data_IF_905163268405
#
_entry.id   IF_905163268405
#
_cell.length_a   1.000
_cell.length_b   1.000
_cell.length_c   1.000
_cell.angle_alpha   90.00
_cell.angle_beta   90.00
_cell.angle_gamma   90.00
#
_symmetry.space_group_name_H-M   'P 1'
#
loop_
_entity.id
_entity.type
_entity.pdbx_description
1 polymer ?
#
# COMPACT_ATOMS: atom_id res chain seq x y z
N UNK A 1 21.68 18.21 -6.14
CA UNK A 1 21.35 17.50 -5.42
C UNK A 1 19.48 17.26 -5.20
N UNK A 2 19.29 16.32 -5.25
CA UNK A 2 17.61 15.88 -4.88
C UNK A 2 17.05 16.86 -3.93
N UNK A 3 15.84 17.59 -3.94
CA UNK A 3 15.29 18.09 -2.54
C UNK A 3 14.09 17.50 -2.80
N UNK A 4 13.67 17.50 -1.14
CA UNK A 4 12.57 17.04 -0.32
C UNK A 4 11.64 18.31 -0.16
N UNK A 5 10.29 18.68 -0.54
CA UNK A 5 9.50 19.65 -0.11
C UNK A 5 8.96 19.22 1.75
N UNK A 6 8.59 17.90 1.65
CA UNK A 6 8.31 17.37 2.78
C UNK A 6 9.56 17.61 4.20
N UNK A 7 10.44 17.61 3.67
CA UNK A 7 11.72 17.55 4.87
C UNK A 7 12.23 19.01 4.75
N UNK A 8 11.46 20.52 3.85
CA UNK A 8 12.19 21.30 3.67
C UNK A 8 13.96 21.29 3.70
N UNK A 9 14.61 20.37 2.66
CA UNK A 9 16.00 19.84 3.29
C UNK A 9 16.43 19.19 1.77
N UNK A 10 17.37 19.41 1.08
CA UNK A 10 18.80 18.64 0.04
C UNK A 10 19.11 17.63 1.07
N UNK A 11 18.92 16.40 0.20
CA UNK A 11 19.34 15.23 0.55
C UNK A 11 20.67 14.43 -0.65
N UNK A 12 21.49 13.91 0.05
CA UNK A 12 22.60 13.16 -0.17
C UNK A 12 21.98 11.70 -0.87
N UNK A 13 21.67 10.96 0.01
CA UNK A 13 21.32 10.12 -0.21
C UNK A 13 20.31 9.38 -1.01
N UNK A 14 19.89 8.80 -1.80
CA UNK A 14 19.12 7.99 -2.84
C UNK A 14 18.17 8.29 -2.74
N UNK A 15 16.53 8.64 -3.24
CA UNK A 15 15.49 9.34 -3.15
C UNK A 15 14.26 8.07 -2.05
N UNK A 16 15.13 6.88 -2.27
CA UNK A 16 14.44 5.77 -1.89
C UNK A 16 14.84 6.00 0.22
N UNK A 17 16.30 5.73 0.34
CA UNK A 17 16.57 5.68 1.51
C UNK A 17 16.32 7.26 2.36
N UNK A 18 16.08 8.30 1.42
CA UNK A 18 15.59 9.27 2.06
C UNK A 18 14.23 9.36 2.53
N UNK A 19 13.01 8.68 1.99
CA UNK A 19 11.80 9.13 2.03
C UNK A 19 11.47 7.96 3.30
N UNK A 20 12.24 6.35 3.73
CA UNK A 20 12.12 6.17 4.84
C UNK A 20 13.23 6.23 5.93
N UNK A 21 13.55 7.33 5.88
CA UNK A 21 14.56 7.74 6.84
C UNK A 21 13.96 8.20 8.31
N UNK A 22 14.10 7.98 9.45
CA UNK A 22 13.66 8.16 10.93
C UNK A 22 13.08 10.14 10.59
N UNK A 23 13.70 10.82 9.82
CA UNK A 23 13.92 12.22 9.82
C UNK A 23 12.46 12.47 9.03
N UNK A 24 12.46 11.61 7.63
CA UNK A 24 11.79 11.92 6.71
C UNK A 24 10.46 11.82 7.55
N UNK A 25 10.41 10.54 8.00
CA UNK A 25 8.91 9.63 8.57
C UNK A 25 8.62 10.49 9.82
N UNK A 26 9.17 10.90 10.46
CA UNK A 26 8.81 11.77 11.75
C UNK A 26 8.64 13.40 11.14
N UNK A 27 9.01 13.79 10.09
CA UNK A 27 8.34 15.41 9.04
C UNK A 27 7.37 15.06 9.00
N UNK A 28 7.12 13.50 7.62
CA UNK A 28 5.94 13.38 7.61
C UNK A 28 4.77 13.20 8.75
N UNK A 29 5.04 12.51 9.56
CA UNK A 29 3.94 12.38 10.67
C UNK A 29 3.68 13.91 11.55
N UNK A 30 4.82 14.80 11.47
CA UNK A 30 4.26 16.21 11.90
C UNK A 30 3.48 16.86 10.89
N UNK A 31 3.54 16.86 9.47
CA UNK A 31 2.38 16.80 8.22
C UNK A 31 1.38 16.15 8.54
N UNK A 32 1.17 15.25 8.83
CA UNK A 32 -0.36 14.03 8.82
C UNK A 32 -0.78 14.56 9.96
N UNK A 33 -2.06 14.77 10.00
CA UNK A 33 -2.69 15.46 10.89
C UNK A 33 -3.40 14.05 12.09
N UNK A 34 -2.84 12.97 12.05
CA UNK A 34 -3.18 11.66 12.55
C UNK A 34 -2.30 11.16 13.06
N UNK A 35 -2.23 10.67 14.01
CA UNK A 35 -1.00 9.68 14.92
C UNK A 35 -0.60 8.77 14.32
N UNK A 36 0.16 8.57 13.25
CA UNK A 36 0.58 7.37 12.41
C UNK A 36 1.62 6.69 13.45
N UNK A 37 1.76 5.85 13.57
CA UNK A 37 3.24 4.53 13.83
C UNK A 37 3.60 4.23 12.94
N UNK A 38 4.93 4.44 12.48
CA UNK A 38 5.57 3.44 11.27
C UNK A 38 5.83 2.51 12.00
N UNK A 39 5.09 1.58 11.45
CA UNK A 39 5.83 -0.10 11.79
C UNK A 39 6.96 -0.44 11.09
N UNK A 40 8.25 -0.67 11.54
CA UNK A 40 9.44 -1.12 10.66
C UNK A 40 8.89 -2.67 10.38
N UNK A 41 9.20 -2.51 8.55
CA UNK A 41 9.08 -3.92 8.18
C UNK A 41 9.82 -4.66 8.27
N UNK A 42 10.07 -6.05 8.36
CA UNK A 42 11.05 -6.84 7.86
C UNK A 42 10.97 -7.09 6.85
N UNK A 43 12.00 -6.79 5.42
CA UNK A 43 11.90 -7.14 4.32
C UNK A 43 12.66 -6.06 3.67
N UNK A 44 13.66 -5.34 4.07
CA UNK A 44 14.83 -4.28 3.32
C UNK A 44 14.09 -3.21 2.48
N UNK A 45 13.31 -3.03 3.67
CA UNK A 45 13.08 -1.02 3.59
C UNK A 45 11.61 -1.21 2.47
N UNK A 46 11.20 -2.37 1.98
CA UNK A 46 10.03 -1.63 0.56
C UNK A 46 8.46 -1.27 0.87
N UNK A 47 7.96 -2.08 2.31
CA UNK A 47 6.95 -1.83 2.40
C UNK A 47 6.76 -0.71 3.78
N UNK A 48 5.85 0.46 3.28
CA UNK A 48 5.92 1.19 4.04
C UNK A 48 4.48 0.85 5.18
N UNK A 49 4.02 0.64 6.19
CA UNK A 49 3.22 0.31 6.87
C UNK A 49 3.08 1.37 7.96
N UNK A 50 1.44 1.60 8.10
CA UNK A 50 1.14 3.07 8.72
C UNK A 50 -0.08 2.11 9.58
N UNK A 51 0.21 2.78 10.99
CA UNK A 51 -0.73 2.33 12.12
C UNK A 51 -1.40 3.31 12.35
N UNK A 52 -2.68 3.41 12.29
CA UNK A 52 -3.77 4.46 12.62
C UNK A 52 -4.65 3.46 13.76
N UNK A 53 -4.22 3.64 14.49
CA UNK A 53 -4.57 3.55 15.88
C UNK A 53 -6.40 4.51 16.32
N UNK A 54 -6.91 3.38 16.75
CA UNK A 54 -8.61 3.85 17.02
C UNK A 54 -8.59 4.38 18.69
N UNK A 55 -8.53 5.64 18.72
CA UNK A 55 -8.68 6.36 20.32
C UNK A 55 -9.89 6.21 20.88
N UNK A 56 -10.90 6.90 20.36
CA UNK A 56 -12.53 7.06 20.56
C UNK A 56 -13.42 6.73 19.78
N UNK A 57 -13.30 6.26 18.93
CA UNK A 57 -14.42 5.84 17.90
C UNK A 57 -15.44 4.41 18.00
N UNK A 58 -16.46 4.65 18.57
CA UNK A 58 -17.07 3.82 19.15
C UNK A 58 -17.95 2.69 17.76
N UNK A 59 -18.00 3.28 16.96
CA UNK A 59 -18.36 2.35 15.34
C UNK A 59 -17.28 2.78 14.39
N UNK A 60 -17.39 1.69 13.53
CA UNK A 60 -16.66 1.62 11.94
C UNK A 60 -16.69 2.60 11.40
N UNK A 61 -17.95 2.94 10.98
CA UNK A 61 -18.30 4.08 10.28
C UNK A 61 -17.85 5.49 10.60
N UNK A 62 -17.76 5.76 11.77
CA UNK A 62 -17.20 6.67 12.59
C UNK A 62 -15.57 6.85 12.34
N UNK A 63 -15.07 5.68 12.62
CA UNK A 63 -13.73 5.43 12.66
C UNK A 63 -13.07 5.67 11.25
N UNK A 64 -13.81 5.31 9.70
CA UNK A 64 -13.89 5.21 8.64
C UNK A 64 -13.72 6.87 7.93
N UNK A 65 -14.81 7.62 8.79
CA UNK A 65 -14.61 8.97 8.05
C UNK A 65 -13.87 9.86 8.61
N UNK A 66 -13.06 9.69 10.01
CA UNK A 66 -12.31 10.41 10.18
C UNK A 66 -10.57 9.80 9.81
N UNK A 67 -10.60 8.45 9.37
CA UNK A 67 -9.30 7.72 8.60
C UNK A 67 -9.37 8.40 6.88
N UNK A 68 -10.55 8.98 6.63
CA UNK A 68 -10.57 9.23 5.36
C UNK A 68 -9.91 10.25 4.59
N UNK A 69 -9.89 11.39 4.87
CA UNK A 69 -9.06 12.37 4.93
C UNK A 69 -7.55 12.27 4.70
N UNK A 70 -7.06 11.45 5.52
CA UNK A 70 -5.66 11.13 6.12
C UNK A 70 -5.21 9.71 4.88
N UNK A 71 -6.20 9.07 4.35
CA UNK A 71 -5.97 8.04 3.40
C UNK A 71 -5.96 8.49 2.12
N UNK A 72 -6.51 9.67 1.82
CA UNK A 72 -6.33 10.78 0.77
C UNK A 72 -5.40 11.75 0.65
N UNK A 73 -4.86 11.64 1.60
CA UNK A 73 -3.29 12.52 1.73
C UNK A 73 -2.45 11.48 1.62
N UNK A 74 -1.95 10.35 2.21
CA UNK A 74 -1.22 9.50 2.10
C UNK A 74 -1.24 9.06 0.55
N UNK A 75 -2.57 8.76 0.22
CA UNK A 75 -2.24 8.76 -1.40
C UNK A 75 -1.61 9.13 -2.64
N UNK A 76 -2.43 10.15 -2.55
CA UNK A 76 -1.68 11.70 -2.94
C UNK A 76 -0.74 11.59 -2.96
N UNK A 77 0.55 11.85 -1.52
CA UNK A 77 1.51 11.88 -1.58
C UNK A 77 2.62 10.80 -1.98
N UNK A 78 2.06 9.54 -2.17
CA UNK A 78 2.70 8.57 -2.57
C UNK A 78 2.76 8.38 -3.79
N UNK A 79 1.50 9.07 -4.40
CA UNK A 79 1.82 8.85 -6.63
C UNK A 79 2.21 10.25 -6.23
N UNK A 80 2.71 11.12 -6.01
CA UNK A 80 3.66 11.97 -6.39
C UNK A 80 5.01 11.48 -6.66
N UNK A 81 5.33 10.43 -6.14
CA UNK A 81 6.76 10.14 -6.49
C UNK A 81 6.55 8.51 -7.32
N UNK A 82 5.94 7.38 -6.93
CA UNK A 82 5.36 6.52 -7.73
C UNK A 82 3.90 5.91 -7.55
N UNK A 83 3.82 5.43 -8.59
CA UNK A 83 1.95 3.94 -8.40
C UNK A 83 2.75 3.12 -7.17
N UNK A 84 1.69 2.77 -6.36
CA UNK A 84 2.18 1.51 -5.74
C UNK A 84 0.87 0.79 -5.43
N UNK A 85 1.19 0.11 -4.32
CA UNK A 85 0.65 -1.37 -4.32
C UNK A 85 0.08 -1.42 -3.06
N UNK A 86 -1.14 -1.17 -2.68
CA UNK A 86 -1.81 -1.16 -1.15
C UNK A 86 -2.79 -1.94 -0.86
N UNK A 87 -2.68 -2.33 0.63
CA UNK A 87 -3.17 -3.10 1.80
C UNK A 87 -3.92 -3.13 2.80
N UNK A 88 -5.22 -2.97 3.26
CA UNK A 88 -5.50 -2.71 4.52
C UNK A 88 -5.73 -4.06 5.12
N UNK A 89 -5.75 -3.25 6.65
CA UNK A 89 -5.92 -4.43 7.69
C UNK A 89 -6.57 -4.20 8.90
N UNK A 90 -7.52 -3.94 9.16
CA UNK A 90 -8.41 -3.49 10.26
C UNK A 90 -8.48 -4.64 11.45
N UNK A 91 -7.72 -4.28 12.88
CA UNK A 91 -7.89 -5.13 13.92
C UNK A 91 -9.09 -4.76 14.70
N UNK A 92 -9.86 -5.75 15.03
CA UNK A 92 -10.83 -5.52 15.98
C UNK A 92 -10.81 -6.48 17.21
N UNK A 93 -11.16 -6.20 18.55
CA UNK A 93 -11.28 -6.97 20.17
C UNK A 93 -12.74 -7.63 19.63
N UNK A 94 -13.11 -8.80 20.43
CA UNK A 94 -14.11 -8.98 20.31
C UNK A 94 -14.56 -9.66 21.71
N UNK A 95 -15.84 -10.03 22.29
CA UNK A 95 -15.94 -10.66 23.18
C UNK A 95 -17.19 -11.58 23.24
N UNK A 96 -17.63 -12.98 23.83
CA UNK A 96 -19.28 -13.20 24.19
C UNK A 96 -19.92 -12.75 25.39
N UNK A 97 -21.01 -12.11 24.85
CA UNK A 97 -21.79 -11.69 25.55
C UNK A 97 -21.97 -12.11 26.67
N UNK A 98 -22.01 -13.67 26.94
CA UNK A 98 -22.08 -14.39 28.48
C UNK A 98 -20.87 -14.78 28.79
N UNK A 99 -20.03 -14.11 28.83
CA UNK A 99 -18.53 -15.13 29.09
C UNK A 99 -17.47 -13.74 28.86
N UNK A 100 -17.62 -12.54 29.10
CA UNK A 100 -16.84 -11.09 29.35
C UNK A 100 -15.15 -11.93 29.19
N UNK A 101 -14.91 -12.98 30.08
CA UNK A 101 -13.50 -13.02 30.24
C UNK A 101 -13.18 -13.65 28.91
N UNK A 102 -13.68 -14.65 27.65
CA UNK A 102 -13.38 -14.76 26.19
C UNK A 102 -13.26 -13.23 25.71
N UNK A 103 -12.04 -13.17 25.28
CA UNK A 103 -11.76 -12.04 24.49
C UNK A 103 -10.96 -12.29 23.24
N UNK A 104 -11.13 -12.64 22.31
CA UNK A 104 -10.70 -12.45 20.61
C UNK A 104 -10.42 -11.74 19.86
N UNK A 105 -9.16 -11.16 19.43
CA UNK A 105 -8.37 -10.09 18.73
C UNK A 105 -8.54 -10.88 16.88
N UNK A 106 -9.11 -10.16 16.26
CA UNK A 106 -9.29 -10.56 14.71
C UNK A 106 -8.76 -9.46 13.70
N UNK A 107 -8.65 -10.08 12.98
CA UNK A 107 -7.86 -9.13 11.97
C UNK A 107 -8.69 -9.31 10.44
N UNK A 108 -9.35 -8.37 9.92
CA UNK A 108 -9.59 -8.59 8.36
C UNK A 108 -8.65 -7.82 7.64
N UNK A 109 -8.66 -8.51 6.67
CA UNK A 109 -7.61 -8.20 5.41
C UNK A 109 -8.42 -7.90 4.21
N UNK A 110 -8.08 -6.53 2.76
CA UNK A 110 -8.37 -6.17 1.87
C UNK A 110 -7.08 -7.52 1.16
N UNK A 111 -7.47 -7.55 -0.37
CA UNK A 111 -6.72 -7.80 -1.63
C UNK A 111 -5.53 -6.66 -1.34
N UNK A 112 -4.57 -6.67 -1.63
CA UNK A 112 -3.84 -6.01 -2.22
C UNK A 112 -4.46 -5.14 -3.67
N UNK A 113 -4.31 -3.59 -3.81
CA UNK A 113 -4.97 -3.16 -4.97
C UNK A 113 -3.75 -2.40 -5.49
N UNK A 114 -3.35 -1.85 -6.65
CA UNK A 114 -2.74 -1.08 -7.58
C UNK A 114 -3.56 0.75 -7.40
N UNK A 115 -2.49 1.24 -7.28
CA UNK A 115 -3.06 2.76 -7.36
C UNK A 115 -2.00 3.59 -8.16
N UNK A 116 -2.50 4.13 -9.13
CA UNK A 116 -1.69 5.21 -10.32
C UNK A 116 -2.49 6.59 -10.17
N UNK A 117 -1.62 7.13 -10.84
CA UNK A 117 -2.46 8.52 -10.89
C UNK A 117 -3.67 8.63 -11.52
N UNK A 118 -3.79 7.47 -12.49
CA UNK A 118 -5.09 7.66 -12.93
C UNK A 118 -6.47 6.89 -12.03
N UNK A 119 -6.03 6.49 -11.20
CA UNK A 119 -6.60 5.69 -10.17
C UNK A 119 -7.89 6.90 -9.21
N UNK A 120 -9.41 6.05 -9.25
CA UNK A 120 -10.16 7.07 -8.17
C UNK A 120 -9.86 6.53 -7.07
N UNK A 121 -9.33 7.62 -6.53
CA UNK A 121 -9.26 7.21 -5.01
C UNK A 121 -10.93 7.01 -4.22
N UNK A 122 -11.44 7.81 -4.38
CA UNK A 122 -12.66 7.40 -3.78
C UNK A 122 -13.33 6.30 -3.58
N UNK A 123 -13.57 5.91 -5.33
CA UNK A 123 -14.05 4.54 -5.64
C UNK A 123 -13.28 3.14 -4.38
N UNK A 124 -11.95 3.28 -5.48
CA UNK A 124 -10.55 2.47 -3.79
C UNK A 124 -11.16 2.79 -2.31
N UNK A 125 -11.53 4.26 -1.94
CA UNK A 125 -11.67 3.84 -0.35
C UNK A 125 -12.56 3.49 -0.23
N UNK A 126 -14.09 3.05 -1.16
CA UNK A 126 -15.48 2.93 -0.84
C UNK A 126 -15.20 1.17 -1.04
N UNK A 127 -14.36 0.64 -1.97
CA UNK A 127 -14.21 -0.72 -1.88
C UNK A 127 -14.03 -1.28 -0.68
N UNK A 128 -12.56 -0.49 -0.22
CA UNK A 128 -11.48 -1.17 0.85
C UNK A 128 -12.59 -1.05 2.07
N UNK A 129 -13.79 0.14 2.63
CA UNK A 129 -14.60 -0.01 3.49
C UNK A 129 -15.41 -1.02 3.35
N UNK A 130 -16.34 -1.28 2.10
CA UNK A 130 -17.32 -2.30 1.73
C UNK A 130 -17.09 -3.54 2.15
N UNK A 131 -15.82 -3.88 1.75
CA UNK A 131 -14.67 -5.23 1.83
C UNK A 131 -14.70 -5.64 3.57
N UNK A 132 -13.92 -4.42 4.03
CA UNK A 132 -14.00 -4.68 5.57
C UNK A 132 -14.97 -4.82 6.70
N UNK A 133 -15.99 -4.33 6.19
CA UNK A 133 -17.39 -4.07 7.04
C UNK A 133 -18.12 -5.58 6.36
N UNK A 134 -18.25 -5.93 5.33
CA UNK A 134 -18.49 -7.43 5.06
C UNK A 134 -17.90 -8.40 6.00
N UNK A 135 -16.51 -8.29 5.74
CA UNK A 135 -15.64 -9.41 7.06
C UNK A 135 -16.12 -9.27 7.69
N UNK A 136 -16.22 -8.83 8.43
CA UNK A 136 -16.39 -7.88 9.88
C UNK A 136 -17.57 -8.73 10.39
N UNK A 137 -19.02 -8.33 9.56
CA UNK A 137 -20.22 -9.04 9.67
C UNK A 137 -20.15 -10.40 9.45
N UNK A 138 -19.67 -10.71 8.46
CA UNK A 138 -19.92 -12.22 8.24
C UNK A 138 -18.74 -13.13 9.10
N UNK A 139 -17.83 -12.58 10.28
CA UNK A 139 -17.54 -13.15 11.04
C UNK A 139 -18.43 -12.71 12.38
N UNK A 140 -19.05 -11.54 12.48
CA UNK A 140 -20.50 -12.06 13.59
C UNK A 140 -21.27 -12.80 13.54
N UNK A 141 -21.95 -13.56 12.41
CA UNK A 141 -22.86 -13.88 11.45
C UNK A 141 -22.87 -15.06 11.98
N UNK A 142 -21.00 -15.76 11.94
CA UNK A 142 -20.70 -16.90 11.65
C UNK A 142 -20.62 -17.42 13.17
N UNK A 143 -20.44 -16.07 13.87
CA UNK A 143 -19.88 -17.13 15.51
C UNK A 143 -21.00 -17.26 16.31
N UNK A 144 -21.00 -18.01 17.35
CA UNK A 144 -21.93 -18.05 18.30
C UNK A 144 -22.20 -17.28 19.02
N UNK A 145 -22.40 -15.81 19.13
CA UNK A 145 -22.32 -14.85 19.72
C UNK A 145 -21.28 -14.26 20.02
N UNK A 146 -20.35 -13.78 19.18
CA UNK A 146 -19.50 -12.71 19.13
C UNK A 146 -19.98 -11.72 19.02
N UNK A 147 -19.41 -10.42 20.06
CA UNK A 147 -19.96 -8.75 19.42
C UNK A 147 -18.52 -8.06 19.50
N UNK A 148 -18.37 -7.28 18.87
CA UNK A 148 -17.45 -6.02 18.59
C UNK A 148 -17.49 -5.34 20.11
N UNK A 149 -15.99 -6.12 20.77
CA UNK A 149 -15.87 -4.52 22.16
C UNK A 149 -15.50 -4.17 21.77
N UNK A 150 -14.55 -3.50 20.77
CA UNK A 150 -13.59 -1.93 20.52
C UNK A 150 -13.12 -2.51 18.70
N UNK A 151 -12.45 -1.58 18.13
CA UNK A 151 -11.74 -1.20 17.24
C UNK A 151 -10.40 -0.72 18.10
N UNK A 152 -9.71 -1.53 17.20
CA UNK A 152 -7.94 -1.39 18.01
C UNK A 152 -7.69 -0.57 17.17
N UNK A 153 -7.71 -0.42 15.34
CA UNK A 153 -7.19 -0.41 14.56
C UNK A 153 -6.95 -0.19 13.04
N UNK A 154 -7.04 0.43 12.38
CA UNK A 154 -6.46 0.00 10.81
C UNK A 154 -4.88 0.10 10.69
N UNK A 155 -4.40 -0.95 10.11
CA UNK A 155 -3.32 -0.88 9.45
C UNK A 155 -3.13 -0.69 7.59
N UNK A 156 -2.37 0.04 7.20
CA UNK A 156 -1.75 0.61 5.74
C UNK A 156 -0.57 0.23 5.25
N UNK A 157 -0.87 -0.94 4.83
CA UNK A 157 0.50 -1.17 4.19
C UNK A 157 0.47 -0.86 2.69
N UNK A 158 1.33 -0.15 2.50
CA UNK A 158 1.88 0.56 0.82
C UNK A 158 3.40 -0.14 0.04
N UNK A 159 3.38 -0.58 -0.62
CA UNK A 159 4.89 -1.31 -1.50
C UNK A 159 4.70 -0.41 -2.98
N UNK A 160 6.19 0.34 -3.08
CA UNK A 160 6.50 0.62 -4.29
C UNK A 160 5.85 -0.49 -5.35
N UNK A 161 5.24 0.19 -6.26
CA UNK A 161 4.77 -1.15 -7.44
C UNK A 161 5.44 0.07 -8.91
N UNK A 162 6.32 -1.13 -9.37
CA UNK A 162 7.10 -0.88 -10.26
C UNK A 162 6.34 -1.93 -11.92
N UNK A 163 5.27 -1.49 -13.03
CA UNK A 163 5.01 -2.42 -13.40
C UNK A 163 5.53 -3.12 -14.48
N UNK A 164 6.50 -2.27 -15.02
CA UNK A 164 7.75 -2.37 -15.73
C UNK A 164 8.84 -2.45 -15.41
N UNK A 165 9.58 -3.21 -14.40
CA UNK A 165 11.26 -3.76 -14.32
C UNK A 165 11.67 -4.17 -15.62
N UNK A 166 11.66 -3.33 -16.74
CA UNK A 166 11.82 -3.25 -17.75
C UNK A 166 13.04 -2.53 -18.00
N UNK A 167 14.19 -3.06 -18.40
CA UNK A 167 15.43 -2.79 -18.02
C UNK A 167 15.76 -2.41 -19.95
N UNK A 168 17.12 -1.88 -19.88
CA UNK A 168 17.79 -2.25 -21.09
C UNK A 168 17.94 -4.01 -21.72
N UNK A 169 18.42 -4.33 -22.56
CA UNK A 169 18.65 -5.42 -23.01
C UNK A 169 18.86 -7.06 -22.28
N UNK A 170 17.64 -7.56 -22.12
CA UNK A 170 18.01 -8.88 -20.94
C UNK A 170 18.34 -10.17 -21.90
N UNK A 171 19.43 -10.67 -21.63
CA UNK A 171 19.75 -11.89 -22.16
C UNK A 171 18.84 -12.98 -22.24
N UNK A 172 18.30 -13.98 -23.31
CA UNK A 172 17.57 -14.88 -23.12
C UNK A 172 18.05 -15.86 -22.51
N UNK A 173 17.70 -16.79 -22.21
CA UNK A 173 17.88 -18.10 -21.69
C UNK A 173 18.57 -18.99 -23.37
N UNK A 174 19.59 -19.92 -23.34
CA UNK A 174 20.16 -20.64 -24.01
C UNK A 174 19.46 -21.95 -24.84
N UNK A 175 18.07 -21.95 -24.36
CA UNK A 175 16.67 -22.67 -24.88
C UNK A 175 15.93 -21.80 -26.04
N UNK A 176 16.02 -20.64 -25.41
CA UNK A 176 14.95 -19.78 -26.13
C UNK A 176 16.32 -19.05 -27.16
N UNK A 177 17.32 -19.03 -27.48
CA UNK A 177 17.89 -18.28 -28.17
C UNK A 177 18.69 -19.43 -29.15
N UNK A 178 18.04 -20.95 -29.23
CA UNK A 178 18.26 -21.95 -30.29
C UNK A 178 17.33 -22.34 -30.91
N UNK A 179 16.16 -21.85 -30.56
CA UNK A 179 14.70 -22.24 -31.43
C UNK A 179 15.05 -20.97 -32.28
N UNK A 180 15.16 -19.79 -32.31
CA UNK A 180 15.96 -18.58 -33.34
C UNK A 180 13.93 -18.02 -32.84
N UNK A 181 12.93 -18.48 -32.35
CA UNK A 181 11.28 -18.07 -33.12
C UNK A 181 11.45 -16.56 -32.17
N UNK A 182 12.42 -16.30 -31.66
CA UNK A 182 12.04 -15.14 -30.71
C UNK A 182 13.14 -13.92 -31.08
N UNK A 183 12.77 -12.64 -31.90
CA UNK A 183 13.69 -11.20 -31.79
C UNK A 183 13.94 -10.42 -30.09
N UNK A 184 15.07 -11.17 -29.87
CA UNK A 184 15.53 -10.25 -28.49
C UNK A 184 16.55 -8.98 -29.19
N UNK A 185 15.68 -8.36 -29.01
CA UNK A 185 16.24 -6.58 -29.59
C UNK A 185 17.20 -6.09 -28.87
N UNK A 186 18.34 -5.95 -28.73
CA UNK A 186 19.61 -5.48 -28.18
C UNK A 186 19.46 -3.63 -28.02
N UNK A 187 19.23 -3.13 -26.73
CA UNK A 187 19.27 -2.05 -26.66
C UNK A 187 20.20 -1.56 -25.42
N UNK A 188 20.87 -0.19 -25.48
CA UNK A 188 21.39 -0.08 -24.15
C UNK A 188 21.06 1.09 -23.62
N UNK A 189 19.79 1.53 -23.41
CA UNK A 189 18.68 2.16 -22.88
C UNK A 189 17.69 1.83 -22.33
N UNK A 190 16.91 2.64 -21.79
CA UNK A 190 15.38 2.47 -21.34
C UNK A 190 14.51 2.42 -22.18
N UNK A 191 14.31 2.03 -23.46
CA UNK A 191 13.32 1.87 -24.24
C UNK A 191 13.03 0.55 -24.96
N UNK A 192 13.66 -0.30 -24.60
CA UNK A 192 13.27 -1.67 -25.04
C UNK A 192 11.65 -2.11 -24.91
N UNK A 193 10.98 -1.83 -24.83
CA UNK A 193 9.38 -1.79 -24.99
C UNK A 193 8.94 -1.02 -26.19
N UNK A 194 9.59 0.17 -26.61
CA UNK A 194 9.46 0.93 -27.43
C UNK A 194 9.62 0.33 -28.84
N UNK A 195 11.20 -0.19 -29.05
CA UNK A 195 11.72 -0.96 -29.78
C UNK A 195 10.76 -2.45 -30.31
N UNK A 196 10.56 -3.52 -29.05
CA UNK A 196 10.13 -4.18 -29.19
C UNK A 196 8.29 -3.79 -30.29
N UNK A 197 8.11 -3.13 -29.84
CA UNK A 197 6.67 -2.17 -30.36
C UNK A 197 6.80 -1.78 -32.03
N UNK A 198 7.76 -0.90 -31.98
CA UNK A 198 8.48 -0.80 -33.31
C UNK A 198 8.64 -1.85 -34.44
N UNK A 199 9.22 -2.96 -33.70
CA UNK A 199 9.72 -3.95 -34.47
C UNK A 199 9.21 -4.31 -35.36
N UNK A 200 7.59 -4.76 -34.99
CA UNK A 200 6.69 -5.35 -35.66
C UNK A 200 6.17 -4.67 -36.87
N UNK A 201 5.98 -3.11 -36.45
CA UNK A 201 5.95 -2.40 -38.12
C UNK A 201 6.65 -2.44 -39.28
N UNK A 202 6.65 -3.55 -40.06
CA UNK A 202 6.60 -3.58 -41.20
C UNK A 202 5.34 -3.45 -42.08
N UNK A 203 4.60 -2.52 -42.57
CA UNK A 203 4.08 -2.55 -44.24
C UNK A 203 4.99 -2.41 -44.92
#
# INVERSE_FOLDING_TARGET
MPYCKNCNKNYTEPSVQHNVSKSHLSKLNQICRFPCTPIESSMQGNINTFWLRNYRSKSIDIFFTKIEPWFYDICREQLRNCSFKSNSILKCAYIKPFDRRLKEEKSFKTRNIIITVASDLSSIWNDVKENLVREMTEFQSRGSGWSLQTILGLEVRVNRYNPLRVSSYIPLSANIVKTKSVVNVKNFDFFCFKYAVLCQSKE
#
